data_IF_634218836017
#
_entry.id   IF_634218836017
#
_cell.length_a   1.000
_cell.length_b   1.000
_cell.length_c   1.000
_cell.angle_alpha   90.00
_cell.angle_beta   90.00
_cell.angle_gamma   90.00
#
_symmetry.space_group_name_H-M   'P 1'
#
loop_
_entity.id
_entity.type
_entity.pdbx_description
1 polymer ?
#
# COMPACT_ATOMS: atom_id res chain seq x y z
N UNK A 1 0.54 11.08 16.15
CA UNK A 1 0.38 9.89 15.39
C UNK A 1 -0.74 8.96 15.77
N UNK A 2 -1.10 8.09 14.31
CA UNK A 2 -1.99 7.33 14.90
C UNK A 2 -1.89 6.01 15.71
N UNK A 3 -3.13 5.64 16.01
CA UNK A 3 -3.05 4.68 17.34
C UNK A 3 -3.03 3.12 16.30
N UNK A 4 -2.58 2.09 16.95
CA UNK A 4 -2.53 0.89 16.16
C UNK A 4 -3.75 0.64 16.36
N UNK A 5 -4.65 0.72 16.69
CA UNK A 5 -6.17 0.90 16.17
C UNK A 5 -7.08 1.35 15.56
N UNK A 6 -6.70 2.63 15.47
CA UNK A 6 -6.93 3.60 13.69
C UNK A 6 -6.59 3.23 13.11
N UNK A 7 -5.29 2.94 12.75
CA UNK A 7 -4.82 2.13 11.49
C UNK A 7 -5.80 0.78 11.03
N UNK A 8 -5.99 -0.20 11.98
CA UNK A 8 -6.60 -1.09 11.82
C UNK A 8 -7.91 -0.64 11.38
N UNK A 9 -8.35 0.14 11.74
CA UNK A 9 -10.12 0.28 11.67
C UNK A 9 -10.04 0.93 10.19
N UNK A 10 -9.64 1.85 10.42
CA UNK A 10 -9.56 2.67 8.06
C UNK A 10 -8.93 1.43 7.76
N UNK A 11 -8.07 0.44 7.86
CA UNK A 11 -7.56 -0.27 7.30
C UNK A 11 -8.88 -1.18 6.45
N UNK A 12 -9.65 -1.85 7.57
CA UNK A 12 -10.26 -2.68 7.07
C UNK A 12 -11.54 -2.21 6.33
N UNK A 13 -11.98 -0.43 7.18
CA UNK A 13 -13.12 -0.06 5.83
C UNK A 13 -12.52 0.26 4.81
N UNK A 14 -11.27 0.37 4.14
CA UNK A 14 -11.04 0.71 3.39
C UNK A 14 -11.26 -0.45 2.31
N UNK A 15 -10.77 -1.97 3.35
CA UNK A 15 -10.58 -2.96 2.52
C UNK A 15 -12.14 -3.54 1.92
N UNK A 16 -13.13 -2.84 2.83
CA UNK A 16 -14.57 -3.57 2.17
C UNK A 16 -14.81 -2.21 1.23
N UNK A 17 -14.20 -1.52 1.71
CA UNK A 17 -15.08 -0.50 0.37
C UNK A 17 -14.66 -0.40 -1.22
N UNK A 18 -13.52 -1.27 -0.86
CA UNK A 18 -12.65 -1.72 -2.49
C UNK A 18 -12.80 -3.15 -2.62
N UNK A 19 -13.07 -3.90 -2.15
CA UNK A 19 -13.33 -5.24 -2.74
C UNK A 19 -14.34 -5.82 -2.24
N UNK A 20 -15.47 -5.25 -1.03
CA UNK A 20 -16.67 -5.85 -0.66
C UNK A 20 -16.28 -6.47 0.75
N UNK A 21 -17.15 -6.87 1.06
CA UNK A 21 -17.70 -7.25 2.35
C UNK A 21 -16.58 -8.77 2.13
N UNK A 22 -17.27 -9.44 1.31
CA UNK A 22 -16.88 -11.04 1.13
C UNK A 22 -15.36 -11.08 0.74
N UNK A 23 -14.98 -10.30 -0.25
CA UNK A 23 -13.64 -10.31 -0.33
C UNK A 23 -12.94 -9.81 0.62
N UNK A 24 -13.21 -8.83 0.83
CA UNK A 24 -11.85 -7.92 2.09
C UNK A 24 -12.29 -8.89 3.01
N UNK A 25 -12.95 -9.43 4.03
CA UNK A 25 -12.88 -10.93 4.58
C UNK A 25 -11.98 -12.29 4.40
N UNK A 26 -12.10 -12.32 3.23
CA UNK A 26 -11.24 -13.39 2.50
C UNK A 26 -9.79 -13.29 2.62
N UNK A 27 -9.15 -11.41 2.08
CA UNK A 27 -8.23 -11.24 2.25
C UNK A 27 -7.55 -10.85 3.78
N UNK A 28 -8.10 -10.74 4.51
CA UNK A 28 -7.71 -10.49 6.14
C UNK A 28 -7.40 -12.24 6.33
N UNK A 29 -8.04 -13.14 5.84
CA UNK A 29 -8.40 -14.46 6.43
C UNK A 29 -6.74 -14.91 5.80
N UNK A 30 -6.93 -14.40 4.40
CA UNK A 30 -5.21 -15.23 3.78
C UNK A 30 -3.83 -14.42 4.23
N UNK A 31 -3.73 -12.96 4.73
CA UNK A 31 -2.95 -12.51 5.38
C UNK A 31 -2.81 -12.93 6.74
N UNK A 32 -3.83 -13.31 7.58
CA UNK A 32 -3.38 -13.99 8.85
C UNK A 32 -2.91 -15.46 8.96
N UNK A 33 -3.18 -16.07 7.68
CA UNK A 33 -3.30 -17.76 7.69
C UNK A 33 -1.27 -17.97 7.09
N UNK A 34 -0.63 -16.87 6.08
CA UNK A 34 0.18 -16.66 5.31
C UNK A 34 0.66 -15.35 5.88
N UNK A 35 2.47 -16.30 5.95
CA UNK A 35 3.14 -14.52 6.34
C UNK A 35 3.45 -14.09 4.67
N UNK A 36 2.73 -12.59 4.49
CA UNK A 36 3.20 -11.81 3.39
C UNK A 36 4.49 -11.33 3.38
N UNK A 37 5.31 -12.00 2.62
CA UNK A 37 6.30 -11.48 2.50
C UNK A 37 6.50 -9.84 1.46
N UNK A 38 6.82 -9.04 2.69
CA UNK A 38 6.56 -7.58 2.06
C UNK A 38 7.91 -7.12 0.96
N UNK A 39 9.23 -8.03 1.33
CA UNK A 39 10.42 -7.53 0.49
C UNK A 39 9.49 -8.55 -0.91
N UNK A 40 9.02 -9.63 -1.51
CA UNK A 40 8.50 -9.61 -2.31
C UNK A 40 7.38 -9.04 -3.00
N UNK A 41 6.23 -8.55 -1.95
CA UNK A 41 5.53 -7.86 -2.49
C UNK A 41 6.04 -6.49 -2.85
N UNK A 42 7.54 -5.48 -2.20
CA UNK A 42 7.96 -4.16 -2.52
C UNK A 42 8.63 -4.69 -3.82
N UNK A 43 9.31 -5.67 -4.18
CA UNK A 43 9.65 -5.71 -5.32
C UNK A 43 9.22 -5.65 -6.84
N UNK A 44 7.56 -5.81 -7.02
CA UNK A 44 6.77 -5.96 -7.90
C UNK A 44 6.22 -4.43 -7.88
N UNK A 45 6.58 -3.13 -6.87
CA UNK A 45 5.60 -2.26 -7.41
C UNK A 45 6.54 -1.50 -8.25
N UNK A 46 7.80 -1.54 -8.36
CA UNK A 46 8.40 -0.87 -9.65
C UNK A 46 8.99 -1.32 -10.65
N UNK A 47 8.44 -2.66 -10.80
CA UNK A 47 8.77 -3.29 -12.13
C UNK A 47 8.80 -2.61 -13.27
N UNK A 48 8.14 -2.43 -13.62
CA UNK A 48 8.25 -1.02 -14.95
C UNK A 48 8.47 0.29 -14.90
N UNK A 49 9.20 0.58 -13.69
CA UNK A 49 10.00 1.78 -13.42
C UNK A 49 11.18 1.86 -13.33
N UNK A 50 12.48 2.57 -14.55
CA UNK A 50 13.83 2.63 -14.35
C UNK A 50 14.50 3.55 -12.87
N UNK A 51 14.99 3.54 -12.43
CA UNK A 51 16.07 4.02 -11.20
C UNK A 51 16.05 5.67 -11.63
N UNK A 52 16.29 5.55 -13.07
CA UNK A 52 16.61 7.07 -13.47
C UNK A 52 14.98 8.07 -13.70
N UNK A 53 13.80 7.07 -14.46
CA UNK A 53 12.05 7.78 -13.82
C UNK A 53 11.85 7.88 -12.82
N UNK A 54 11.92 7.27 -11.39
CA UNK A 54 12.08 7.35 -10.08
C UNK A 54 12.52 8.55 -9.91
N UNK A 55 13.80 9.05 -10.48
CA UNK A 55 14.58 9.88 -9.59
C UNK A 55 13.63 11.24 -10.28
N UNK A 56 13.46 11.07 -11.46
CA UNK A 56 12.26 12.30 -12.09
C UNK A 56 11.38 12.88 -11.55
N UNK A 57 10.64 11.33 -10.88
CA UNK A 57 9.30 11.70 -10.42
C UNK A 57 9.72 12.16 -9.02
N UNK A 58 10.35 12.36 -8.35
CA UNK A 58 10.44 12.42 -7.40
C UNK A 58 11.12 13.80 -7.20
N UNK A 59 12.53 14.41 -8.25
CA UNK A 59 12.37 15.81 -8.30
C UNK A 59 11.18 16.48 -8.95
N UNK A 60 10.66 16.68 -9.67
CA UNK A 60 8.88 16.79 -10.05
C UNK A 60 7.94 16.90 -8.58
N UNK A 61 7.95 16.18 -7.93
CA UNK A 61 7.08 16.38 -6.55
C UNK A 61 7.86 17.33 -5.63
N UNK A 62 9.22 17.24 -5.56
CA UNK A 62 9.43 18.02 -4.53
C UNK A 62 9.52 19.73 -4.90
N UNK A 63 9.66 19.75 -6.12
CA UNK A 63 9.44 21.22 -6.97
C UNK A 63 8.08 21.72 -6.88
N UNK A 64 7.17 20.82 -6.92
CA UNK A 64 6.02 20.84 -6.45
C UNK A 64 5.03 21.09 -5.42
N UNK A 65 5.55 20.76 -4.33
CA UNK A 65 5.44 21.12 -2.93
C UNK A 65 6.39 22.34 -2.48
N UNK A 66 6.77 22.93 -3.23
CA UNK A 66 7.87 24.43 -3.19
C UNK A 66 7.04 25.62 -3.57
N UNK A 67 5.27 25.20 -4.28
CA UNK A 67 4.84 26.19 -4.65
C UNK A 67 3.34 26.44 -3.70
#
# INVERSE_FOLDING_TARGET
MRTDTEIRHEGVATLIKTLGPVEAERFIALINRERLDYTEWRRNQWLEETVASLADKARKLRSASKE
#
